data_IF_190295167448
#
_entry.id   IF_190295167448
#
_cell.length_a   1.000
_cell.length_b   1.000
_cell.length_c   1.000
_cell.angle_alpha   90.00
_cell.angle_beta   90.00
_cell.angle_gamma   90.00
#
_symmetry.space_group_name_H-M   'P 1'
#
loop_
_entity.id
_entity.type
_entity.pdbx_description
1 polymer ?
#
# COMPACT_ATOMS: atom_id res chain seq x y z
N UNK A 1 -12.39 -30.87 -40.35
CA UNK A 1 -13.53 -30.19 -39.24
C UNK A 1 -12.59 -30.32 -37.91
N UNK A 2 -13.11 -29.58 -37.27
CA UNK A 2 -12.79 -28.49 -35.93
C UNK A 2 -11.95 -30.03 -34.90
N UNK A 3 -10.63 -30.01 -34.65
CA UNK A 3 -10.36 -29.31 -32.73
C UNK A 3 -11.57 -29.25 -32.00
N UNK A 4 -10.96 -30.14 -30.77
CA UNK A 4 -10.97 -29.69 -29.54
C UNK A 4 -9.67 -30.65 -28.38
N UNK A 5 -8.77 -29.58 -28.62
CA UNK A 5 -7.89 -29.71 -27.89
C UNK A 5 -8.56 -28.95 -26.55
N UNK A 6 -8.54 -29.46 -25.23
CA UNK A 6 -9.01 -29.10 -23.85
C UNK A 6 -7.28 -29.08 -23.36
N UNK A 7 -6.98 -27.39 -23.64
CA UNK A 7 -5.88 -26.80 -22.51
C UNK A 7 -6.53 -26.28 -21.54
N UNK A 8 -5.82 -27.17 -20.08
CA UNK A 8 -6.30 -27.03 -18.99
C UNK A 8 -6.18 -25.55 -18.47
N UNK A 9 -6.33 -24.69 -18.19
CA UNK A 9 -6.15 -23.43 -18.12
C UNK A 9 -5.45 -23.36 -16.93
N UNK A 10 -4.05 -22.19 -17.32
CA UNK A 10 -3.07 -21.91 -16.61
C UNK A 10 -3.54 -20.78 -15.33
N UNK A 11 -3.56 -21.59 -14.22
CA UNK A 11 -3.97 -20.44 -12.97
C UNK A 11 -2.85 -19.90 -12.95
N UNK A 12 -2.82 -18.77 -13.72
CA UNK A 12 -1.39 -17.47 -13.35
C UNK A 12 -1.83 -17.50 -11.80
N UNK A 13 -1.60 -17.93 -10.56
CA UNK A 13 -1.61 -16.93 -9.57
C UNK A 13 -0.83 -16.05 -9.60
N UNK A 14 -1.23 -14.87 -10.09
CA UNK A 14 0.03 -13.15 -9.97
C UNK A 14 0.42 -13.45 -8.67
N UNK A 15 1.52 -14.19 -8.09
CA UNK A 15 1.86 -13.80 -6.66
C UNK A 15 2.89 -12.46 -7.43
N UNK A 16 2.53 -11.49 -7.31
CA UNK A 16 2.81 -9.91 -7.67
C UNK A 16 3.74 -9.82 -6.20
N UNK A 17 4.67 -10.12 -6.31
CA UNK A 17 5.64 -9.12 -5.35
C UNK A 17 5.79 -8.21 -6.31
N UNK A 18 5.15 -6.98 -6.11
CA UNK A 18 5.64 -5.81 -6.40
C UNK A 18 6.52 -5.32 -6.31
N UNK A 19 7.66 -4.68 -7.06
CA UNK A 19 8.77 -4.05 -7.21
C UNK A 19 8.61 -2.59 -7.24
N UNK A 20 8.27 -1.53 -5.96
CA UNK A 20 7.84 -0.23 -6.75
C UNK A 20 8.88 0.67 -6.79
N UNK A 21 9.36 1.40 -7.87
CA UNK A 21 10.48 2.14 -8.05
C UNK A 21 9.86 3.53 -7.66
N UNK A 22 10.11 4.61 -6.83
CA UNK A 22 9.22 5.35 -6.08
C UNK A 22 11.03 6.80 -7.04
N UNK A 23 10.08 7.92 -7.21
CA UNK A 23 11.02 9.15 -7.68
C UNK A 23 11.85 10.01 -6.86
N UNK A 24 12.87 9.59 -6.15
CA UNK A 24 13.49 10.04 -5.20
C UNK A 24 14.85 9.27 -4.83
N UNK A 25 15.61 9.60 -5.84
CA UNK A 25 17.29 8.18 -5.39
C UNK A 25 16.21 7.15 -4.98
N UNK A 26 15.88 6.17 -6.49
CA UNK A 26 15.42 4.46 -7.07
C UNK A 26 15.53 4.03 -5.48
N UNK A 27 14.05 3.96 -4.38
CA UNK A 27 14.47 3.14 -3.46
C UNK A 27 13.10 2.29 -3.91
N UNK A 28 13.19 1.11 -4.28
CA UNK A 28 12.10 -0.01 -4.50
C UNK A 28 11.85 -0.67 -3.44
N UNK A 29 10.49 -0.67 -2.73
CA UNK A 29 10.02 -1.06 -1.69
C UNK A 29 9.05 -2.26 -2.49
N UNK A 30 9.49 -3.41 -1.67
CA UNK A 30 8.85 -4.68 -1.79
C UNK A 30 7.63 -4.63 -0.98
N UNK A 31 6.43 -5.46 -0.88
CA UNK A 31 4.71 -5.51 -0.24
C UNK A 31 5.11 -6.88 -0.64
N UNK A 32 5.26 -7.68 0.55
CA UNK A 32 5.41 -9.65 0.39
C UNK A 32 3.70 -9.86 -0.06
N UNK A 33 2.74 -8.93 0.77
CA UNK A 33 1.30 -9.24 0.21
C UNK A 33 0.42 -8.84 -1.23
N UNK A 34 -0.36 -9.10 -1.58
CA UNK A 34 -0.99 -9.16 -2.58
C UNK A 34 -1.74 -7.43 -2.23
N UNK A 35 -1.79 -6.52 -3.27
CA UNK A 35 -2.12 -5.21 -3.15
C UNK A 35 -2.87 -4.36 -4.09
N UNK A 36 -3.69 -3.29 -3.84
CA UNK A 36 -3.99 -2.89 -4.74
C UNK A 36 -3.56 -1.22 -4.90
N UNK A 37 -3.99 -0.52 -5.69
CA UNK A 37 -3.66 1.00 -5.40
C UNK A 37 -5.18 1.90 -4.56
N UNK A 38 -5.96 2.25 -3.95
CA UNK A 38 -6.82 2.90 -3.83
C UNK A 38 -6.73 3.86 -2.28
N UNK A 39 -6.90 4.72 -2.40
CA UNK A 39 -7.37 6.01 -1.81
C UNK A 39 -8.03 5.67 -0.05
N UNK A 40 -7.13 5.99 0.61
CA UNK A 40 -7.90 6.26 2.46
C UNK A 40 -7.80 7.75 2.69
N UNK A 41 -8.51 7.65 3.67
CA UNK A 41 -8.68 8.94 4.33
C UNK A 41 -8.05 9.13 5.61
N UNK A 42 -7.22 10.24 5.17
CA UNK A 42 -5.96 10.69 6.81
C UNK A 42 -6.44 11.52 7.19
N UNK A 43 -6.52 11.56 8.91
CA UNK A 43 -7.25 11.73 9.93
C UNK A 43 -6.88 13.20 10.20
N UNK A 44 -5.23 12.98 9.87
CA UNK A 44 -4.73 14.04 10.39
C UNK A 44 -4.64 15.30 9.49
N UNK A 45 -4.30 15.10 8.08
CA UNK A 45 -3.73 15.53 7.19
C UNK A 45 -5.44 16.45 6.58
N UNK A 46 -6.58 15.24 7.17
CA UNK A 46 -8.23 15.73 6.52
C UNK A 46 -8.51 15.22 5.12
N UNK A 47 -7.44 14.79 4.76
CA UNK A 47 -7.30 14.61 3.01
C UNK A 47 -7.46 13.21 2.65
N UNK A 48 -7.72 12.50 1.30
CA UNK A 48 -7.64 10.87 0.73
C UNK A 48 -6.23 11.06 0.46
N UNK A 49 -5.65 10.16 0.21
CA UNK A 49 -4.51 9.87 0.28
C UNK A 49 -4.32 8.36 -0.46
N UNK A 50 -3.30 8.32 -1.46
CA UNK A 50 -3.30 7.08 -2.32
C UNK A 50 -2.59 6.45 -1.24
N UNK A 51 -3.14 5.14 -1.42
CA UNK A 51 -2.41 3.83 -0.17
C UNK A 51 -2.34 2.75 -0.87
N UNK A 52 -1.69 1.66 -0.40
CA UNK A 52 -1.30 0.19 -0.68
C UNK A 52 -2.48 -0.19 0.00
N UNK A 53 -3.99 -0.91 -0.55
CA UNK A 53 -4.96 -1.43 0.49
C UNK A 53 -4.21 -2.82 0.00
N UNK A 54 -4.60 -3.90 1.27
CA UNK A 54 -4.02 -5.19 1.60
C UNK A 54 -5.42 -5.80 2.84
N UNK A 55 -4.77 -7.29 2.40
CA UNK A 55 -6.08 -7.85 3.25
C UNK A 55 -5.30 -8.60 4.83
N UNK A 56 -4.26 -7.78 4.84
CA UNK A 56 -3.07 -8.37 5.98
C UNK A 56 -2.00 -7.81 6.53
N UNK A 57 -1.41 -8.00 7.22
CA UNK A 57 -0.63 -6.86 7.78
C UNK A 57 1.11 -7.28 7.05
N UNK A 58 1.52 -6.33 5.80
CA UNK A 58 2.11 -6.42 5.02
C UNK A 58 3.88 -6.46 5.88
N UNK A 59 4.46 -7.15 5.33
CA UNK A 59 5.79 -7.18 5.92
C UNK A 59 7.20 -6.66 4.54
N UNK A 60 7.29 -5.80 4.13
CA UNK A 60 8.16 -5.11 3.92
C UNK A 60 9.59 -5.03 3.47
N UNK A 61 10.44 -4.95 2.69
CA UNK A 61 11.60 -4.79 2.66
C UNK A 61 12.11 -3.62 1.28
N UNK A 62 13.20 -3.32 1.54
CA UNK A 62 13.54 -2.09 0.62
C UNK A 62 14.89 -2.48 -0.37
N UNK A 63 15.02 -2.25 -1.63
CA UNK A 63 15.94 -2.58 -2.12
C UNK A 63 17.01 -1.27 -1.73
N UNK A 64 18.29 -1.37 -1.80
CA UNK A 64 18.93 0.12 -0.93
C UNK A 64 20.21 -0.37 -1.76
N UNK A 65 20.82 0.55 -2.35
CA UNK A 65 22.44 1.00 -2.65
C UNK A 65 23.02 0.39 -2.03
N UNK A 66 24.23 -0.41 -1.80
CA UNK A 66 25.04 -1.42 -1.07
C UNK A 66 26.06 0.19 0.15
N UNK A 67 25.48 -0.47 1.31
CA UNK A 67 25.40 0.11 2.66
C UNK A 67 24.58 1.74 2.78
N UNK A 68 23.93 1.52 2.33
CA UNK A 68 22.90 2.60 2.61
C UNK A 68 21.58 2.00 3.57
N UNK A 69 21.62 2.90 4.82
CA UNK A 69 20.58 2.50 5.35
C UNK A 69 19.25 3.49 4.95
N UNK A 70 17.97 3.11 6.08
CA UNK A 70 16.59 3.50 5.66
C UNK A 70 16.70 3.50 7.49
N UNK A 71 15.82 4.74 8.01
CA UNK A 71 15.17 4.39 9.34
C UNK A 71 13.80 5.03 9.07
N UNK A 72 12.85 3.36 9.24
CA UNK A 72 11.34 3.72 8.62
C UNK A 72 10.58 3.58 10.54
N UNK A 73 10.05 4.35 10.61
CA UNK A 73 8.73 4.56 11.04
C UNK A 73 7.37 4.29 10.76
N UNK A 74 6.39 3.52 11.81
CA UNK A 74 5.19 3.54 11.47
C UNK A 74 4.21 3.68 12.00
N UNK A 75 3.19 4.23 11.89
CA UNK A 75 2.34 5.06 12.52
C UNK A 75 0.81 4.60 12.20
N UNK A 76 -0.11 5.18 13.33
CA UNK A 76 -1.59 4.88 12.76
C UNK A 76 -2.16 5.89 12.80
N UNK A 77 -3.11 6.50 11.92
CA UNK A 77 -3.75 7.84 11.91
C UNK A 77 -4.81 7.49 12.57
N UNK A 78 -5.66 7.92 13.54
CA UNK A 78 -7.02 7.83 13.28
C UNK A 78 -7.83 9.05 14.29
N UNK A 79 -9.23 9.28 13.83
CA UNK A 79 -9.79 10.35 15.09
C UNK A 79 -9.72 10.12 16.55
N UNK A 80 -9.73 10.77 16.93
CA UNK A 80 -9.89 10.78 18.09
C UNK A 80 -11.49 10.54 18.81
N UNK A 81 -12.16 9.67 19.45
CA UNK A 81 -13.37 9.27 19.73
C UNK A 81 -13.91 11.26 19.98
N UNK A 82 -15.42 11.38 19.49
CA UNK A 82 -16.06 12.16 19.63
C UNK A 82 -15.43 14.25 19.18
N UNK A 83 -14.62 13.48 18.13
CA UNK A 83 -13.46 14.91 17.75
C UNK A 83 -13.36 14.65 16.45
N UNK A 84 -13.50 16.11 15.90
CA UNK A 84 -12.98 16.20 14.22
C UNK A 84 -11.57 16.47 14.45
N UNK A 85 -11.00 15.94 14.75
CA UNK A 85 -9.42 15.81 14.77
C UNK A 85 -8.51 14.32 14.94
N UNK A 86 -7.81 14.26 13.86
CA UNK A 86 -7.11 13.12 14.03
C UNK A 86 -5.52 13.36 14.55
N UNK A 87 -5.29 12.26 15.36
CA UNK A 87 -3.85 11.83 16.00
C UNK A 87 -3.33 11.47 15.05
N UNK A 88 -2.09 11.40 15.32
CA UNK A 88 -0.85 10.42 14.80
C UNK A 88 0.19 9.90 15.48
N UNK A 89 -0.53 8.20 15.76
CA UNK A 89 0.53 7.59 17.05
C UNK A 89 1.54 6.71 16.51
N UNK A 90 2.67 6.64 16.96
CA UNK A 90 3.93 6.21 16.52
C UNK A 90 3.49 4.47 16.95
N UNK A 91 3.99 3.60 16.32
CA UNK A 91 3.73 2.23 16.77
C UNK A 91 5.08 1.43 17.12
N UNK A 92 6.09 1.95 15.89
CA UNK A 92 6.96 1.01 15.97
C UNK A 92 8.38 1.92 15.17
N UNK A 93 9.59 1.64 15.36
CA UNK A 93 10.31 2.61 14.43
C UNK A 93 11.92 1.30 14.50
N UNK A 94 12.61 1.45 12.76
CA UNK A 94 13.45 0.61 12.81
C UNK A 94 14.82 0.90 11.87
N UNK A 95 15.42 0.84 11.80
CA UNK A 95 16.79 1.45 11.17
C UNK A 95 16.83 0.03 10.30
N UNK A 96 16.77 0.09 8.94
CA UNK A 96 16.77 -1.04 7.99
C UNK A 96 18.31 -1.35 7.24
N UNK A 97 18.93 -2.74 7.01
CA UNK A 97 19.72 -2.66 5.70
C UNK A 97 18.89 -3.18 4.52
N UNK A 98 19.97 -3.04 3.88
CA UNK A 98 19.07 -3.84 1.93
C UNK A 98 18.88 -5.46 2.31
N UNK A 99 17.92 -5.52 1.69
CA UNK A 99 16.65 -6.85 2.18
C UNK A 99 16.05 -7.05 3.14
N UNK A 100 16.44 -5.87 4.66
CA UNK A 100 15.97 -6.58 5.61
C UNK A 100 14.29 -5.79 5.85
N UNK A 101 13.49 -7.25 6.45
CA UNK A 101 12.40 -7.30 6.24
C UNK A 101 11.81 -6.40 7.30
N UNK A 102 10.68 -5.91 7.30
CA UNK A 102 9.90 -4.97 8.59
C UNK A 102 8.64 -5.40 8.56
N UNK A 103 7.39 -5.48 9.52
CA UNK A 103 6.18 -5.92 9.27
C UNK A 103 5.57 -4.53 9.55
N UNK A 104 4.66 -3.84 8.98
CA UNK A 104 3.78 -2.38 8.94
C UNK A 104 3.45 -2.69 10.51
N UNK A 105 2.56 -3.54 11.29
CA UNK A 105 2.24 -3.36 12.35
C UNK A 105 2.53 -4.30 13.59
N UNK A 106 3.01 -4.16 14.65
CA UNK A 106 3.65 -4.93 15.74
C UNK A 106 2.74 -5.79 15.75
N UNK A 107 2.67 -6.99 16.41
CA UNK A 107 1.65 -8.10 16.06
C UNK A 107 0.41 -8.48 17.27
N UNK A 108 1.26 -7.61 18.59
CA UNK A 108 0.19 -7.37 19.39
C UNK A 108 -0.95 -6.41 19.21
N UNK A 109 -0.10 -5.11 18.24
CA UNK A 109 -1.12 -4.30 17.81
C UNK A 109 -2.22 -4.56 16.60
N UNK A 110 -1.81 -5.37 15.77
CA UNK A 110 -2.63 -6.19 14.07
C UNK A 110 -3.60 -6.75 15.24
N UNK A 111 -2.90 -7.53 16.00
CA UNK A 111 -4.06 -8.93 16.24
C UNK A 111 -4.86 -8.06 17.49
N UNK A 112 -4.81 -6.89 18.53
CA UNK A 112 -5.35 -5.86 19.20
C UNK A 112 -6.57 -5.16 18.09
N UNK A 113 -6.03 -4.68 17.04
CA UNK A 113 -6.76 -4.13 16.13
C UNK A 113 -7.95 -4.59 15.55
N UNK A 114 -7.32 -5.97 14.99
CA UNK A 114 -8.48 -6.99 14.45
C UNK A 114 -9.50 -7.74 15.20
N UNK A 115 -9.20 -7.80 16.74
CA UNK A 115 -9.62 -8.51 17.31
C UNK A 115 -11.01 -7.52 17.98
N UNK A 116 -10.79 -6.07 18.30
CA UNK A 116 -11.93 -5.00 18.41
C UNK A 116 -12.59 -4.50 16.91
N UNK A 117 -12.04 -4.83 16.20
CA UNK A 117 -12.76 -4.62 14.57
C UNK A 117 -11.78 -3.42 13.79
N UNK A 118 -11.33 -2.50 14.77
CA UNK A 118 -10.62 -1.29 14.27
C UNK A 118 -9.45 -1.29 13.62
N UNK A 119 -8.77 -2.83 12.98
CA UNK A 119 -7.99 -2.94 11.76
C UNK A 119 -8.86 -2.48 10.48
N UNK A 120 -10.36 -2.48 10.29
CA UNK A 120 -10.57 -2.33 8.76
C UNK A 120 -11.53 -1.23 8.65
N UNK A 121 -11.34 -0.09 9.59
CA UNK A 121 -11.96 1.10 9.94
C UNK A 121 -11.41 1.85 8.90
N UNK A 122 -10.88 1.98 7.67
CA UNK A 122 -10.25 2.76 6.70
C UNK A 122 -11.12 3.93 6.64
N UNK A 123 -11.88 3.92 6.86
CA UNK A 123 -12.79 5.53 7.00
C UNK A 123 -12.41 6.35 8.33
N UNK A 124 -12.17 6.19 9.16
CA UNK A 124 -11.46 6.76 10.18
C UNK A 124 -10.32 6.65 10.76
N UNK A 125 -9.54 5.82 9.91
CA UNK A 125 -7.92 5.08 10.79
C UNK A 125 -7.68 4.59 9.35
N UNK A 126 -6.05 5.33 9.30
CA UNK A 126 -5.23 4.60 8.21
C UNK A 126 -3.47 4.44 8.90
N UNK A 127 -2.77 3.74 8.08
CA UNK A 127 -1.53 3.48 8.50
C UNK A 127 -0.44 4.06 7.73
N UNK A 128 0.39 4.69 8.30
CA UNK A 128 1.46 5.47 7.58
C UNK A 128 3.02 4.88 7.91
N UNK A 129 3.78 4.39 6.88
CA UNK A 129 5.41 4.39 7.01
C UNK A 129 5.55 5.63 6.55
N UNK A 130 6.55 6.01 7.20
CA UNK A 130 7.73 7.24 6.88
C UNK A 130 8.99 6.31 6.80
N UNK A 131 9.85 6.89 5.56
CA UNK A 131 10.87 6.12 5.37
C UNK A 131 12.02 7.31 5.15
N UNK A 132 13.01 7.25 6.23
CA UNK A 132 13.99 8.83 6.34
C UNK A 132 15.32 8.02 5.53
N UNK A 133 15.64 8.82 4.56
CA UNK A 133 17.29 8.55 4.36
C UNK A 133 18.08 8.83 5.38
N UNK A 134 19.02 7.63 5.14
CA UNK A 134 20.57 8.46 6.15
C UNK A 134 20.96 9.86 6.63
N UNK A 135 21.26 10.29 7.57
CA UNK A 135 21.53 11.56 7.45
C UNK A 135 20.78 12.65 6.82
N UNK A 136 19.43 12.84 6.50
CA UNK A 136 18.36 13.91 5.71
C UNK A 136 17.14 14.10 7.26
N UNK A 137 16.59 14.68 7.48
CA UNK A 137 15.59 15.06 8.37
C UNK A 137 13.99 14.57 6.82
N UNK A 138 14.43 14.61 5.90
CA UNK A 138 13.37 14.39 4.65
C UNK A 138 12.83 12.97 4.86
N UNK A 139 11.72 12.83 4.78
CA UNK A 139 11.00 11.74 4.78
C UNK A 139 10.54 11.45 3.53
N UNK A 140 9.86 10.01 2.93
CA UNK A 140 8.59 9.46 2.67
C UNK A 140 7.46 9.18 3.06
N UNK A 141 6.11 9.69 2.73
CA UNK A 141 4.88 8.72 3.51
C UNK A 141 4.45 8.22 2.26
N UNK A 142 4.23 6.68 2.83
CA UNK A 142 3.35 5.82 2.41
C UNK A 142 2.21 5.18 2.96
N UNK A 143 1.49 5.09 2.59
CA UNK A 143 -0.37 4.92 3.30
C UNK A 143 -0.70 3.52 2.80
N UNK A 144 -1.39 3.00 3.89
CA UNK A 144 -1.80 1.14 4.08
C UNK A 144 -3.16 1.23 4.37
N UNK A 145 -4.20 1.05 3.81
CA UNK A 145 -5.31 0.61 4.28
C UNK A 145 -5.52 -0.85 4.27
N UNK A 146 -5.79 -1.60 5.37
CA UNK A 146 -5.90 -2.81 6.01
C UNK A 146 -7.44 -3.22 5.41
N UNK A 147 -8.62 -3.75 5.28
CA UNK A 147 -9.80 -3.83 4.96
C UNK A 147 -10.42 -5.62 4.25
N UNK A 148 -11.18 -5.62 4.62
CA UNK A 148 -11.54 -7.45 4.68
C UNK A 148 -11.93 -8.17 3.00
N UNK A 149 -11.80 -9.10 3.37
CA UNK A 149 -11.40 -9.40 1.61
C UNK A 149 -12.43 -9.19 0.37
N UNK A 150 -14.00 -9.52 1.07
CA UNK A 150 -14.78 -8.59 -0.01
C UNK A 150 -14.72 -7.03 0.04
N UNK A 151 -14.31 -6.19 0.70
CA UNK A 151 -14.05 -5.04 0.60
C UNK A 151 -12.31 -4.51 -0.49
N UNK A 152 -11.69 -5.69 -0.40
CA UNK A 152 -10.23 -5.69 -0.85
C UNK A 152 -10.84 -5.87 -2.67
N UNK A 153 -12.14 -7.14 -2.75
CA UNK A 153 -12.42 -7.04 -3.90
C UNK A 153 -12.87 -6.33 -4.66
N UNK A 154 -13.40 -5.14 -4.06
CA UNK A 154 -14.08 -4.43 -4.61
C UNK A 154 -13.43 -3.18 -5.09
N UNK A 155 -12.08 -2.81 -4.50
CA UNK A 155 -10.72 -2.24 -4.74
C UNK A 155 -10.31 -2.76 -6.27
N UNK A 156 -10.12 -4.17 -6.23
CA UNK A 156 -9.92 -4.60 -7.16
C UNK A 156 -10.38 -4.73 -8.51
N UNK A 157 -11.88 -5.05 -8.43
CA UNK A 157 -13.09 -4.44 -9.45
C UNK A 157 -13.05 -3.16 -10.29
N UNK A 158 -12.69 -2.22 -9.10
CA UNK A 158 -12.36 -0.63 -9.22
C UNK A 158 -11.38 -0.24 -10.19
N UNK A 159 -10.10 -1.15 -9.54
CA UNK A 159 -8.79 -0.45 -10.24
C UNK A 159 -9.09 -1.47 -11.76
N UNK A 160 -9.30 -2.48 -12.23
CA UNK A 160 -9.58 -3.31 -13.21
C UNK A 160 -10.49 -2.24 -14.40
N UNK A 161 -11.64 -1.63 -14.00
CA UNK A 161 -12.33 -0.83 -14.57
C UNK A 161 -11.70 0.63 -14.63
N UNK A 162 -10.55 1.14 -13.80
CA UNK A 162 -10.17 2.34 -14.17
C UNK A 162 -9.16 2.48 -15.14
N UNK A 163 -8.42 1.03 -15.00
CA UNK A 163 -7.07 0.92 -16.01
C UNK A 163 -8.08 0.44 -17.50
N UNK A 164 -8.86 -0.26 -17.72
CA UNK A 164 -9.80 -0.32 -18.79
C UNK A 164 -10.02 0.85 -19.70
N UNK A 165 -10.97 1.66 -18.56
CA UNK A 165 -11.26 3.08 -19.22
C UNK A 165 -10.06 4.03 -19.85
N UNK A 166 -8.52 4.15 -18.95
CA UNK A 166 -7.44 4.47 -18.99
C UNK A 166 -6.83 3.96 -20.44
N UNK A 167 -6.94 2.67 -20.82
CA UNK A 167 -6.65 1.96 -21.90
C UNK A 167 -7.46 3.00 -23.32
N UNK A 168 -8.42 2.87 -22.68
CA UNK A 168 -9.40 3.04 -24.10
C UNK A 168 -9.24 4.19 -24.08
N UNK A 169 -9.14 5.42 -22.96
CA UNK A 169 -8.65 7.07 -23.31
C UNK A 169 -7.40 7.06 -24.20
N UNK A 170 -6.16 6.26 -23.70
CA UNK A 170 -4.92 6.31 -24.58
C UNK A 170 -5.28 5.63 -25.92
N UNK A 171 -6.48 4.75 -26.50
CA UNK A 171 -6.72 4.11 -27.60
C UNK A 171 -7.08 5.56 -28.50
N UNK A 172 -7.84 6.42 -27.81
CA UNK A 172 -9.07 7.50 -28.64
C UNK A 172 -8.05 8.76 -28.23
N UNK A 173 -7.54 9.22 -27.50
CA UNK A 173 -6.60 10.34 -27.27
C UNK A 173 -5.32 10.36 -27.30
N UNK A 174 -4.74 9.13 -27.93
CA UNK A 174 -3.38 8.69 -27.41
C UNK A 174 -2.40 8.66 -26.22
N UNK A 175 -0.93 8.38 -26.48
CA UNK A 175 -0.50 8.14 -25.10
C UNK A 175 0.10 9.59 -24.19
N UNK A 176 -0.28 10.36 -24.46
CA UNK A 176 -0.57 12.07 -23.52
C UNK A 176 -1.41 11.88 -22.82
N UNK A 177 -2.35 11.31 -23.10
CA UNK A 177 -3.58 10.75 -22.14
C UNK A 177 -3.31 9.87 -20.55
N UNK A 178 -2.08 9.22 -20.78
CA UNK A 178 -1.69 8.52 -19.25
C UNK A 178 -1.23 9.46 -18.69
N UNK A 179 -0.86 10.80 -18.90
CA UNK A 179 -0.53 11.45 -18.02
C UNK A 179 -1.18 12.34 -17.02
N UNK A 180 -2.22 12.63 -16.95
CA UNK A 180 -3.36 13.23 -16.47
C UNK A 180 -4.50 12.49 -16.12
N UNK A 181 -3.93 11.70 -14.57
CA UNK A 181 -4.64 11.21 -13.20
C UNK A 181 -3.69 11.61 -12.16
#
# INVERSE_FOLDING_TARGET
MFRKIVLSVLALMVFSCGLIAYAGEKKAIEIDVPYVEGKVNDPVSKSARTAYIVTENPTLSFSLENGKKVEVMSYCNEYLEGEDRGIRNRLMGKTLLDGEKFTLLPEEEYESAKNNGSLYNTADRCYVLRIYNEGTENYDEIYFGIVEEDIFKDFQEKAKERETLLQKRIRELGPAAARKN
#
